data_IF_552002197627
#
_entry.id   IF_552002197627
#
_cell.length_a   1.000
_cell.length_b   1.000
_cell.length_c   1.000
_cell.angle_alpha   90.00
_cell.angle_beta   90.00
_cell.angle_gamma   90.00
#
_symmetry.space_group_name_H-M   'P 1'
#
loop_
_entity.id
_entity.type
_entity.pdbx_description
1 polymer ?
#
# COMPACT_ATOMS: atom_id res chain seq x y z
N UNK A 1 9.12 40.73 25.07
CA UNK A 1 8.77 40.15 25.88
C UNK A 1 7.37 39.13 25.33
N UNK A 2 7.04 39.11 24.37
CA UNK A 2 5.90 38.02 23.70
C UNK A 2 6.75 36.87 22.62
N UNK A 3 7.81 37.28 22.47
CA UNK A 3 8.82 36.15 21.68
C UNK A 3 9.70 35.04 23.13
N UNK A 4 9.78 35.66 24.10
CA UNK A 4 10.28 35.11 25.05
C UNK A 4 9.45 33.60 25.48
N UNK A 5 8.37 34.10 25.24
CA UNK A 5 7.03 33.29 25.75
C UNK A 5 6.73 32.06 24.76
N UNK A 6 6.83 32.52 23.50
CA UNK A 6 6.92 31.34 22.30
C UNK A 6 7.83 30.48 22.17
N UNK A 7 9.17 30.72 22.51
CA UNK A 7 10.12 29.69 22.93
C UNK A 7 9.96 28.92 24.45
N UNK A 8 9.38 29.50 25.19
CA UNK A 8 8.69 28.40 26.73
C UNK A 8 7.94 27.68 26.17
N UNK A 9 6.82 27.52 25.49
CA UNK A 9 5.96 26.85 24.86
C UNK A 9 6.23 26.12 23.95
N UNK A 10 7.47 25.83 23.13
CA UNK A 10 8.06 25.29 22.01
C UNK A 10 8.68 24.18 22.87
N UNK A 11 9.22 24.39 23.87
CA UNK A 11 10.27 23.80 24.89
C UNK A 11 9.20 22.19 25.76
N UNK A 12 8.21 22.75 25.82
CA UNK A 12 7.42 21.93 27.10
C UNK A 12 6.62 20.84 26.17
N UNK A 13 6.34 20.84 25.10
CA UNK A 13 5.66 19.63 23.56
C UNK A 13 6.65 18.53 23.79
N UNK A 14 7.67 18.85 24.49
CA UNK A 14 8.84 17.59 24.23
C UNK A 14 8.22 16.27 25.12
N UNK A 15 6.87 15.57 24.81
CA UNK A 15 6.65 14.92 24.97
C UNK A 15 7.43 13.34 24.57
N UNK A 16 8.34 12.91 25.58
CA UNK A 16 8.48 11.77 25.26
C UNK A 16 7.54 10.43 24.64
N UNK A 17 7.76 10.07 23.90
CA UNK A 17 7.22 9.02 22.99
C UNK A 17 8.01 7.79 23.78
N UNK A 18 6.88 7.31 24.55
CA UNK A 18 7.87 6.04 25.49
C UNK A 18 7.34 4.86 24.10
N UNK A 19 8.62 4.46 23.90
CA UNK A 19 8.65 3.05 22.74
C UNK A 19 7.92 1.73 23.89
N UNK A 20 6.59 1.28 24.01
CA UNK A 20 6.03 0.56 24.87
C UNK A 20 6.81 -1.16 24.47
N UNK A 21 6.74 -1.81 25.65
CA UNK A 21 7.15 -2.71 25.10
C UNK A 21 6.35 -4.09 24.01
N UNK A 22 6.90 -4.35 22.86
CA UNK A 22 5.86 -5.23 21.95
C UNK A 22 6.08 -6.73 22.50
N UNK A 23 5.21 -7.13 22.34
CA UNK A 23 4.47 -8.61 23.03
C UNK A 23 4.62 -9.11 21.59
N UNK A 24 5.30 -10.56 21.53
CA UNK A 24 5.05 -11.54 20.13
C UNK A 24 4.64 -12.87 20.71
N UNK A 25 3.39 -13.20 19.91
CA UNK A 25 2.96 -14.97 20.28
C UNK A 25 2.58 -15.25 18.87
N UNK A 26 2.84 -16.69 18.89
CA UNK A 26 1.81 -17.75 18.12
C UNK A 26 0.58 -18.25 18.11
N UNK A 27 -0.43 -18.35 18.02
CA UNK A 27 -2.09 -18.54 17.96
C UNK A 27 -1.70 -20.07 17.61
N UNK A 28 -2.91 -20.58 18.24
CA UNK A 28 -3.09 -22.32 17.86
C UNK A 28 -3.53 -22.47 16.21
N UNK A 29 -3.70 -21.39 15.59
CA UNK A 29 -3.46 -21.83 14.02
C UNK A 29 -1.86 -21.37 13.17
N UNK A 30 -0.77 -21.43 14.58
CA UNK A 30 0.36 -21.10 13.97
C UNK A 30 0.44 -19.32 13.12
N UNK A 31 -0.36 -18.72 13.45
CA UNK A 31 -0.16 -17.24 13.15
C UNK A 31 0.40 -16.57 14.10
N UNK A 32 1.55 -15.78 14.14
CA UNK A 32 1.86 -14.67 14.86
C UNK A 32 1.49 -13.38 14.47
N UNK A 33 1.34 -12.63 16.15
CA UNK A 33 0.59 -11.69 16.23
C UNK A 33 1.53 -10.78 17.38
N UNK A 34 1.50 -9.17 17.47
CA UNK A 34 2.00 -8.67 17.87
C UNK A 34 1.39 -7.63 18.61
N UNK A 35 1.53 -6.93 19.73
CA UNK A 35 0.82 -6.33 20.38
C UNK A 35 1.75 -5.23 21.50
N UNK A 36 1.40 -4.08 21.80
CA UNK A 36 1.50 -3.46 22.75
C UNK A 36 1.32 -3.45 24.78
N UNK A 37 -0.28 -4.61 24.25
CA UNK A 37 -0.56 -4.92 25.57
C UNK A 37 -0.40 -6.66 25.50
N UNK A 38 0.20 -7.34 26.75
CA UNK A 38 0.02 -8.81 26.92
C UNK A 38 -1.07 -9.58 26.63
N UNK A 39 -1.04 -10.71 25.79
CA UNK A 39 -2.23 -11.17 25.87
C UNK A 39 -2.42 -11.82 27.29
N UNK A 40 -3.83 -11.91 27.49
CA UNK A 40 -4.81 -12.15 28.73
C UNK A 40 -4.11 -13.18 29.49
N UNK A 41 -3.82 -13.30 30.76
CA UNK A 41 -3.23 -14.76 31.37
C UNK A 41 -3.83 -16.14 30.91
N UNK A 42 -4.70 -16.14 30.30
CA UNK A 42 -5.65 -17.74 29.79
C UNK A 42 -5.26 -18.04 28.17
N UNK A 43 -4.03 -17.51 27.93
CA UNK A 43 -3.51 -17.25 26.35
C UNK A 43 -2.74 -19.05 26.66
N UNK A 44 -3.14 -20.20 26.14
CA UNK A 44 -2.41 -21.25 25.95
C UNK A 44 -0.77 -20.88 25.57
N UNK A 45 -0.33 -19.96 25.07
CA UNK A 45 0.97 -19.21 24.42
C UNK A 45 1.32 -18.11 25.17
N UNK A 46 2.70 -18.62 25.67
CA UNK A 46 3.64 -17.41 26.34
C UNK A 46 3.57 -16.24 25.28
N UNK A 47 3.86 -14.76 25.52
CA UNK A 47 4.34 -13.93 24.95
C UNK A 47 5.30 -13.75 25.02
N UNK A 48 6.41 -13.80 24.42
CA UNK A 48 7.86 -12.85 24.58
C UNK A 48 7.92 -11.64 24.30
N UNK A 49 8.55 -10.77 24.89
CA UNK A 49 8.60 -9.23 24.59
C UNK A 49 10.09 -9.05 23.88
N UNK A 50 9.50 -7.90 22.38
CA UNK A 50 10.70 -8.05 21.67
C UNK A 50 10.58 -6.69 21.92
N UNK A 51 11.77 -6.81 21.63
CA UNK A 51 12.60 -5.16 21.76
C UNK A 51 13.02 -4.65 20.22
N UNK A 52 11.91 -3.92 19.81
CA UNK A 52 12.29 -3.87 18.11
C UNK A 52 13.77 -2.70 18.09
N UNK A 53 14.36 -2.96 17.54
CA UNK A 53 15.54 -1.74 16.80
C UNK A 53 15.02 -1.20 16.32
N UNK A 54 15.15 -0.09 16.44
CA UNK A 54 14.82 1.44 15.33
C UNK A 54 15.24 0.78 13.96
N UNK A 55 14.71 0.81 13.02
CA UNK A 55 14.99 0.36 11.66
C UNK A 55 15.89 1.77 11.49
N UNK A 56 17.29 0.97 10.81
CA UNK A 56 17.73 1.95 10.12
C UNK A 56 17.26 3.33 9.07
N UNK A 57 17.40 4.52 8.94
CA UNK A 57 16.53 5.02 8.58
C UNK A 57 16.07 4.90 6.96
N UNK A 58 15.34 4.41 6.08
CA UNK A 58 15.16 4.56 5.36
C UNK A 58 15.64 5.55 4.71
N UNK A 59 17.06 5.74 3.64
CA UNK A 59 17.58 6.53 2.74
C UNK A 59 16.40 6.90 1.56
N UNK A 60 15.35 7.18 1.63
CA UNK A 60 14.45 7.78 0.72
C UNK A 60 14.84 6.80 -0.66
N UNK A 61 15.10 5.71 -0.98
CA UNK A 61 14.99 5.75 -2.39
C UNK A 61 13.93 6.87 -2.77
N UNK A 62 14.13 7.80 -3.99
CA UNK A 62 13.11 8.35 -4.41
C UNK A 62 12.15 7.86 -4.79
N UNK A 63 11.23 8.06 -4.83
CA UNK A 63 10.11 7.54 -5.36
C UNK A 63 9.64 8.36 -6.17
N UNK A 64 10.08 7.96 -7.31
CA UNK A 64 9.64 8.21 -8.48
C UNK A 64 8.74 8.33 -8.54
N UNK A 65 7.87 8.81 -7.96
CA UNK A 65 6.48 9.34 -8.03
C UNK A 65 6.53 10.50 -8.56
N UNK A 66 6.22 11.22 -9.94
CA UNK A 66 6.29 12.66 -9.85
C UNK A 66 5.87 13.26 -9.45
N UNK A 67 5.76 14.46 -8.73
CA UNK A 67 4.59 15.36 -8.37
C UNK A 67 3.42 15.20 -9.27
N UNK A 68 3.83 15.47 -10.95
CA UNK A 68 3.17 15.36 -11.98
C UNK A 68 2.12 14.07 -11.93
N UNK A 69 1.97 13.07 -11.38
CA UNK A 69 1.04 11.86 -11.07
C UNK A 69 0.31 11.84 -9.93
N UNK A 70 0.90 12.62 -9.19
CA UNK A 70 -0.22 12.91 -8.16
C UNK A 70 -1.26 13.90 -8.16
N UNK A 71 -0.83 14.59 -9.51
CA UNK A 71 -2.24 15.63 -9.90
C UNK A 71 -3.28 15.19 -10.88
N UNK A 72 -2.88 13.92 -11.41
CA UNK A 72 -3.85 13.03 -11.99
C UNK A 72 -4.78 12.24 -11.83
N UNK A 73 -6.02 12.64 -12.22
CA UNK A 73 -7.39 11.52 -11.65
C UNK A 73 -7.16 10.22 -12.33
N UNK A 74 -6.70 9.07 -11.48
CA UNK A 74 -6.23 8.50 -11.94
C UNK A 74 -7.92 7.05 -12.36
N UNK A 75 -8.90 7.96 -11.48
CA UNK A 75 -10.17 7.37 -11.65
C UNK A 75 -10.53 7.75 -13.21
N UNK A 76 -10.57 8.94 -13.18
CA UNK A 76 -11.08 9.14 -15.28
C UNK A 76 -9.66 8.52 -16.15
N UNK A 77 -8.84 8.61 -16.10
CA UNK A 77 -7.82 7.69 -16.93
C UNK A 77 -7.81 6.13 -16.85
N UNK A 78 -8.28 5.33 -15.49
CA UNK A 78 -9.18 4.07 -15.63
C UNK A 78 -10.59 3.88 -16.40
N UNK A 79 -11.48 5.14 -16.69
CA UNK A 79 -12.71 5.29 -16.83
C UNK A 79 -12.22 5.17 -18.58
N UNK A 80 -11.34 6.27 -18.88
CA UNK A 80 -11.17 6.76 -20.63
C UNK A 80 -10.42 5.68 -21.44
N UNK A 81 -9.40 4.82 -20.79
CA UNK A 81 -8.09 4.31 -21.12
C UNK A 81 -8.63 2.44 -21.02
N UNK A 82 -8.96 1.90 -19.74
CA UNK A 82 -8.77 0.75 -19.57
C UNK A 82 -10.37 0.30 -19.15
N UNK A 83 -11.52 1.07 -18.90
CA UNK A 83 -12.73 0.40 -18.20
C UNK A 83 -13.87 -0.37 -19.65
N UNK A 84 -13.05 0.50 -20.80
CA UNK A 84 -14.01 -0.09 -22.12
C UNK A 84 -13.73 -1.68 -22.06
N UNK A 85 -12.31 -2.40 -22.02
CA UNK A 85 -11.84 -3.79 -21.72
C UNK A 85 -12.41 -4.57 -20.14
N UNK A 86 -11.82 -3.28 -19.36
CA UNK A 86 -11.99 -4.01 -18.11
C UNK A 86 -12.70 -3.57 -16.74
N UNK A 87 -13.63 -4.42 -16.08
CA UNK A 87 -13.62 -3.91 -14.94
C UNK A 87 -13.12 -4.40 -13.64
N UNK A 88 -13.49 -3.78 -13.13
CA UNK A 88 -12.97 -3.64 -10.78
C UNK A 88 -13.30 -4.93 -10.24
N UNK A 89 -13.39 -6.13 -10.83
CA UNK A 89 -13.42 -7.32 -10.31
C UNK A 89 -12.85 -8.72 -10.52
N UNK A 90 -13.17 -9.63 -10.10
CA UNK A 90 -12.87 -11.12 -10.63
C UNK A 90 -13.03 -11.26 -11.18
N UNK A 91 -12.54 -12.29 -12.78
CA UNK A 91 -13.02 -13.38 -13.56
C UNK A 91 -13.33 -12.28 -14.73
N UNK A 92 -14.36 -13.07 -15.70
CA UNK A 92 -15.27 -12.06 -16.61
C UNK A 92 -16.41 -12.09 -16.62
N UNK A 93 -17.01 -10.50 -16.55
CA UNK A 93 -17.88 -10.34 -17.09
C UNK A 93 -18.36 -9.24 -17.75
N UNK A 94 -19.34 -9.39 -18.13
CA UNK A 94 -20.42 -8.43 -19.36
C UNK A 94 -19.18 -8.59 -20.83
N UNK A 95 -18.26 -9.81 -21.15
CA UNK A 95 -17.65 -9.31 -22.03
C UNK A 95 -16.13 -8.80 -21.83
N UNK A 96 -15.93 -7.93 -20.37
CA UNK A 96 -14.94 -7.26 -20.31
C UNK A 96 -14.21 -8.24 -18.64
N UNK A 97 -12.48 -8.24 -18.54
CA UNK A 97 -11.61 -8.55 -18.13
C UNK A 97 -11.94 -8.17 -16.95
N UNK A 98 -11.61 -9.10 -15.81
CA UNK A 98 -11.73 -8.49 -14.42
C UNK A 98 -9.94 -8.20 -13.75
N UNK A 99 -9.57 -7.28 -13.13
CA UNK A 99 -8.20 -6.85 -13.09
C UNK A 99 -7.66 -7.51 -11.38
N UNK A 100 -9.08 -8.21 -10.79
CA UNK A 100 -8.74 -8.46 -9.24
C UNK A 100 -7.02 -9.34 -9.28
N UNK A 101 -7.11 -10.12 -9.92
CA UNK A 101 -6.13 -11.33 -9.40
C UNK A 101 -4.53 -10.75 -10.22
N UNK A 102 -5.06 -9.26 -10.82
CA UNK A 102 -3.54 -8.61 -11.31
C UNK A 102 -2.93 -7.78 -10.18
N UNK A 103 -4.00 -6.89 -9.70
CA UNK A 103 -3.97 -6.02 -8.40
C UNK A 103 -3.75 -6.92 -7.55
N UNK A 104 -4.35 -7.43 -6.78
CA UNK A 104 -4.37 -8.25 -5.36
C UNK A 104 -3.43 -9.56 -5.62
N UNK A 105 -2.74 -9.70 -4.63
CA UNK A 105 -2.13 -11.39 -4.22
C UNK A 105 -3.03 -12.22 -3.67
N UNK A 106 -2.99 -13.15 -4.48
CA UNK A 106 -4.24 -14.49 -3.90
C UNK A 106 -3.54 -14.89 -2.72
N UNK A 107 -2.38 -14.69 -2.53
CA UNK A 107 -1.78 -15.32 -1.07
C UNK A 107 -1.89 -14.47 0.33
N UNK A 108 -1.92 -13.22 0.11
CA UNK A 108 -2.03 -12.26 1.13
C UNK A 108 -3.36 -11.67 0.80
N UNK A 109 -3.97 -11.51 0.13
CA UNK A 109 -5.73 -10.81 0.06
C UNK A 109 -5.02 -9.25 -0.13
N UNK A 110 -3.88 -8.67 -0.60
CA UNK A 110 -3.83 -7.33 -0.24
C UNK A 110 -2.82 -7.28 -2.24
N UNK A 111 -3.26 -5.39 -2.63
CA UNK A 111 -2.98 -5.19 -3.40
C UNK A 111 -1.63 -5.74 -3.39
N UNK A 112 -0.78 -5.84 -4.57
CA UNK A 112 0.48 -6.01 -4.76
C UNK A 112 1.40 -4.76 -4.95
N UNK A 113 2.77 -4.84 -4.59
CA UNK A 113 3.14 -3.25 -4.44
C UNK A 113 3.53 -2.81 -5.72
N UNK A 114 3.73 -1.42 -5.94
CA UNK A 114 3.39 -0.74 -7.27
C UNK A 114 4.50 -0.95 -7.91
N UNK A 115 5.68 -1.49 -7.68
CA UNK A 115 6.74 -1.63 -8.89
C UNK A 115 6.04 -2.99 -9.82
N UNK A 116 5.78 -4.12 -8.43
CA UNK A 116 5.13 -5.38 -9.33
C UNK A 116 4.12 -4.87 -10.08
N UNK A 117 3.54 -4.04 -9.67
CA UNK A 117 1.73 -3.61 -10.55
C UNK A 117 2.10 -2.91 -11.72
N UNK A 118 3.55 -1.89 -11.60
CA UNK A 118 4.26 -1.32 -13.21
C UNK A 118 4.70 -2.11 -13.75
N UNK A 119 5.91 -3.36 -13.60
CA UNK A 119 5.96 -3.79 -14.71
C UNK A 119 4.95 -4.55 -15.19
N UNK A 120 3.75 -5.18 -14.56
CA UNK A 120 3.22 -6.17 -15.14
C UNK A 120 1.72 -5.42 -16.45
N UNK A 121 1.27 -3.71 -15.59
CA UNK A 121 1.23 -3.33 -16.33
C UNK A 121 1.52 -2.97 -17.70
N UNK A 122 2.46 -2.18 -17.74
CA UNK A 122 3.55 -1.94 -18.68
C UNK A 122 3.39 -3.07 -19.55
N UNK A 123 3.97 -3.98 -19.15
CA UNK A 123 4.33 -5.48 -20.21
C UNK A 123 2.81 -5.07 -21.17
N UNK A 124 1.47 -5.09 -20.28
CA UNK A 124 0.26 -5.25 -20.84
C UNK A 124 -0.26 -4.19 -21.71
N UNK A 125 -0.30 -2.93 -21.27
CA UNK A 125 -0.55 -1.78 -22.06
C UNK A 125 0.51 -1.51 -23.22
N UNK A 126 1.75 -2.13 -23.42
CA UNK A 126 2.26 -2.20 -24.51
C UNK A 126 2.28 -3.21 -25.73
N UNK A 127 1.23 -3.91 -25.00
CA UNK A 127 0.29 -5.01 -26.82
C UNK A 127 0.94 -6.36 -26.29
N UNK A 128 1.74 -6.43 -25.28
CA UNK A 128 2.41 -7.57 -25.41
C UNK A 128 1.38 -9.01 -24.44
N UNK A 129 0.22 -8.69 -24.44
CA UNK A 129 -0.62 -9.54 -24.26
C UNK A 129 -1.46 -10.17 -25.68
N UNK A 130 -1.71 -11.67 -25.72
CA UNK A 130 -2.31 -11.66 -27.06
C UNK A 130 -3.63 -10.92 -27.49
N UNK A 131 -4.50 -10.20 -26.21
CA UNK A 131 -5.66 -10.02 -26.53
C UNK A 131 -6.01 -8.62 -26.45
N UNK A 132 -4.84 -8.12 -26.46
CA UNK A 132 -5.02 -6.38 -25.75
C UNK A 132 -4.09 -5.69 -26.82
N UNK A 133 -4.16 -5.29 -27.39
CA UNK A 133 -3.80 -3.82 -28.33
C UNK A 133 -2.98 -2.49 -27.21
N UNK A 134 -1.74 -2.31 -28.13
CA UNK A 134 -1.34 -1.23 -26.76
C UNK A 134 -1.52 -0.03 -26.78
N UNK A 135 -1.59 0.42 -25.56
CA UNK A 135 -2.43 1.53 -25.04
C UNK A 135 -1.79 2.57 -25.14
N UNK A 136 -1.79 3.82 -25.53
CA UNK A 136 -1.45 5.10 -25.56
C UNK A 136 -1.12 5.47 -24.23
N UNK A 137 -0.49 5.87 -23.38
CA UNK A 137 -0.38 5.60 -22.20
C UNK A 137 1.13 5.98 -21.79
N UNK A 138 0.87 7.23 -21.23
CA UNK A 138 2.51 8.09 -20.66
C UNK A 138 2.83 6.98 -18.86
N UNK A 139 4.30 6.98 -18.59
CA UNK A 139 4.16 6.01 -17.83
C UNK A 139 3.58 7.06 -16.06
N UNK A 140 3.73 8.20 -16.23
CA UNK A 140 3.22 9.19 -15.10
C UNK A 140 1.10 8.93 -15.01
N UNK A 141 0.55 8.63 -16.58
CA UNK A 141 -0.68 8.07 -16.20
C UNK A 141 -0.98 7.02 -15.71
N UNK A 142 0.13 5.74 -16.35
CA UNK A 142 -0.03 4.18 -15.85
C UNK A 142 0.20 4.37 -14.47
N UNK A 143 1.11 4.97 -13.52
CA UNK A 143 1.33 5.14 -11.75
C UNK A 143 -0.25 6.05 -11.06
N UNK A 144 -0.97 6.51 -11.96
CA UNK A 144 -1.86 7.16 -11.55
C UNK A 144 -3.29 6.29 -11.47
N UNK A 145 -3.57 5.88 -12.42
CA UNK A 145 -4.09 4.66 -13.18
C UNK A 145 -4.48 3.53 -11.54
N UNK A 146 -2.76 2.95 -11.50
CA UNK A 146 -2.20 2.09 -10.78
C UNK A 146 -2.63 2.33 -9.08
N UNK A 147 -2.04 3.66 -9.05
CA UNK A 147 -2.62 4.10 -7.46
C UNK A 147 -3.89 3.73 -7.19
N UNK A 148 -4.54 4.06 -8.12
CA UNK A 148 -6.64 3.84 -8.61
C UNK A 148 -6.88 2.74 -7.91
N UNK A 149 -6.13 1.78 -8.86
CA UNK A 149 -6.81 0.11 -8.49
C UNK A 149 -6.11 -0.38 -7.07
N UNK A 150 -5.08 0.23 -6.61
CA UNK A 150 -4.69 -0.46 -5.13
C UNK A 150 -5.47 0.61 -4.22
N UNK A 151 -5.55 1.70 -4.59
CA UNK A 151 -7.05 2.44 -3.48
C UNK A 151 -7.93 1.57 -3.70
N UNK A 152 -8.58 1.42 -4.88
CA UNK A 152 -9.89 0.27 -4.91
C UNK A 152 -9.98 -0.35 -3.72
N UNK A 153 -9.01 -1.63 -4.20
CA UNK A 153 -8.89 -2.59 -3.72
C UNK A 153 -8.15 -2.96 -2.44
N UNK A 154 -8.45 -1.54 -1.50
CA UNK A 154 -7.51 -1.70 -0.22
C UNK A 154 -9.03 -1.82 0.89
N UNK A 155 -10.31 -1.14 0.53
CA UNK A 155 -11.30 -0.70 0.90
C UNK A 155 -12.19 -2.27 1.01
#
# INVERSE_FOLDING_TARGET
MRMVLLLWVLVMIQTVAWAGKVYRWTDSAGQVHFSDVPPASRSSHPAESVDLKPLAPVKGGEAKVSAASFALDGAKLWQDKCSACHHLGEGRESGKIGLFNIVVDSATGFPRPDDELRERLTYAVEGFTSDMDAVDISDSELQAVIRFLVEHYRK
#
